data_IF_693334797451
#
_entry.id   IF_693334797451
#
_cell.length_a   1.000
_cell.length_b   1.000
_cell.length_c   1.000
_cell.angle_alpha   90.00
_cell.angle_beta   90.00
_cell.angle_gamma   90.00
#
_symmetry.space_group_name_H-M   'P 1'
#
loop_
_entity.id
_entity.type
_entity.pdbx_description
1 polymer ?
#
# COMPACT_ATOMS: atom_id res chain seq x y z
N UNK A 1 -39.27 16.59 11.65
CA UNK A 1 -37.99 17.21 11.26
C UNK A 1 -37.05 16.92 12.78
N UNK A 2 -36.45 15.69 12.67
CA UNK A 2 -35.15 15.46 13.52
C UNK A 2 -34.50 16.23 13.21
N UNK A 3 -33.91 17.04 14.04
CA UNK A 3 -32.41 18.07 14.19
C UNK A 3 -31.43 16.56 13.95
N UNK A 4 -30.27 17.67 13.13
CA UNK A 4 -29.24 16.70 13.13
C UNK A 4 -28.46 17.03 14.57
N UNK A 5 -27.68 15.51 14.64
CA UNK A 5 -27.12 15.61 15.66
C UNK A 5 -25.19 16.47 15.71
N UNK A 6 -25.22 16.19 16.92
CA UNK A 6 -23.71 17.30 17.46
C UNK A 6 -22.85 16.25 15.91
N UNK A 7 -21.71 16.73 15.35
CA UNK A 7 -21.00 16.65 14.43
C UNK A 7 -21.65 16.39 13.06
N UNK A 8 -22.99 17.05 12.88
CA UNK A 8 -23.50 16.56 11.54
C UNK A 8 -23.92 18.07 10.91
N UNK A 9 -23.75 18.13 9.83
CA UNK A 9 -24.94 19.50 9.17
C UNK A 9 -25.58 19.10 8.29
N UNK A 10 -26.50 19.91 7.81
CA UNK A 10 -27.62 20.06 6.58
C UNK A 10 -27.41 21.00 5.86
N UNK A 11 -27.03 20.77 4.49
CA UNK A 11 -26.28 21.53 3.43
C UNK A 11 -27.60 22.12 2.77
N UNK A 12 -27.69 23.08 2.77
CA UNK A 12 -29.12 24.26 1.99
C UNK A 12 -29.76 23.62 1.29
N UNK A 13 -30.94 23.34 1.27
CA UNK A 13 -32.10 22.61 0.49
C UNK A 13 -32.39 21.42 0.57
N UNK A 14 -31.34 20.67 1.76
CA UNK A 14 -31.25 19.55 1.81
C UNK A 14 -32.10 19.06 3.54
N UNK A 15 -32.75 17.62 3.36
CA UNK A 15 -33.23 17.43 4.70
C UNK A 15 -32.12 16.13 4.66
N UNK A 16 -31.25 15.91 4.48
CA UNK A 16 -30.19 14.90 5.30
C UNK A 16 -29.00 15.66 6.05
N UNK A 17 -28.59 14.58 6.56
CA UNK A 17 -27.34 14.70 7.78
C UNK A 17 -25.98 14.45 7.26
N UNK A 18 -25.44 15.31 7.27
CA UNK A 18 -23.94 14.89 6.87
C UNK A 18 -22.98 15.18 7.63
N UNK A 19 -21.60 13.61 7.97
CA UNK A 19 -20.97 14.16 9.11
C UNK A 19 -20.13 14.80 8.52
N UNK A 20 -19.40 15.61 9.62
CA UNK A 20 -18.23 16.79 9.57
C UNK A 20 -16.95 15.68 9.16
N UNK A 21 -16.04 15.97 8.23
CA UNK A 21 -15.10 14.92 8.05
C UNK A 21 -13.51 15.72 8.56
N UNK A 22 -12.20 14.80 8.45
CA UNK A 22 -11.66 15.49 8.99
C UNK A 22 -10.97 15.82 10.57
N UNK A 23 -12.17 14.75 11.09
CA UNK A 23 -12.44 14.30 12.79
C UNK A 23 -12.43 16.38 13.70
N UNK A 24 -13.57 16.67 12.71
CA UNK A 24 -14.25 17.89 13.31
C UNK A 24 -15.86 17.75 13.96
N UNK A 25 -16.56 18.29 14.64
CA UNK A 25 -17.73 18.56 14.69
C UNK A 25 -18.61 20.00 14.76
N UNK A 26 -19.26 20.09 15.41
CA UNK A 26 -20.29 21.12 15.30
C UNK A 26 -20.55 21.59 16.71
N UNK A 27 -20.31 23.00 16.84
CA UNK A 27 -20.86 23.56 18.09
C UNK A 27 -21.61 22.97 18.67
N UNK A 28 -22.85 23.30 17.94
CA UNK A 28 -24.16 22.43 18.28
C UNK A 28 -24.55 21.36 17.95
N UNK A 29 -26.17 21.03 18.06
CA UNK A 29 -26.95 20.18 17.08
C UNK A 29 -27.51 21.50 16.24
N UNK A 30 -28.22 20.67 14.86
CA UNK A 30 -28.88 21.33 14.35
C UNK A 30 -27.85 22.90 12.83
N UNK A 31 -26.56 21.99 12.85
CA UNK A 31 -25.58 22.92 11.73
C UNK A 31 -26.26 23.12 10.42
N UNK A 32 -26.02 24.10 10.04
CA UNK A 32 -26.41 24.32 8.56
C UNK A 32 -25.38 24.68 7.41
N UNK A 33 -24.33 24.27 7.98
CA UNK A 33 -23.03 24.29 7.11
C UNK A 33 -21.80 23.37 7.12
N UNK A 34 -21.21 23.08 6.46
CA UNK A 34 -19.90 22.16 6.74
C UNK A 34 -18.66 23.70 7.61
N UNK A 35 -19.11 24.61 7.02
CA UNK A 35 -17.98 25.68 7.99
C UNK A 35 -18.19 25.80 9.59
N UNK A 36 -19.54 25.26 9.84
CA UNK A 36 -19.23 24.76 11.14
C UNK A 36 -19.19 23.54 11.71
N UNK A 37 -18.58 22.80 11.24
CA UNK A 37 -17.41 21.73 11.29
C UNK A 37 -15.95 22.23 11.71
N UNK A 38 -16.18 23.04 12.76
CA UNK A 38 -14.40 24.10 13.37
C UNK A 38 -14.30 23.01 14.70
N UNK A 39 -14.98 22.58 15.41
CA UNK A 39 -14.67 21.92 16.78
C UNK A 39 -13.93 20.81 16.80
N UNK A 40 -12.87 20.25 17.42
CA UNK A 40 -12.08 19.07 17.00
C UNK A 40 -13.10 17.86 17.63
N UNK A 41 -13.27 16.92 17.01
CA UNK A 41 -13.89 15.88 16.99
C UNK A 41 -12.56 14.73 17.61
N UNK A 42 -12.86 14.68 18.93
CA UNK A 42 -11.47 13.53 19.60
C UNK A 42 -11.46 12.42 19.13
N UNK A 43 -10.74 11.25 18.72
CA UNK A 43 -11.13 10.03 18.54
C UNK A 43 -11.52 9.06 19.54
N UNK A 44 -11.96 7.76 19.30
CA UNK A 44 -12.57 6.77 20.65
C UNK A 44 -12.13 7.11 21.41
N UNK A 45 -12.67 6.81 22.84
CA UNK A 45 -11.38 6.61 23.82
C UNK A 45 -10.94 7.90 24.75
N UNK A 46 -11.37 9.20 23.79
CA UNK A 46 -10.36 10.08 24.17
C UNK A 46 -11.85 11.38 24.60
N UNK A 47 -11.65 12.28 25.13
CA UNK A 47 -11.92 13.07 25.12
C UNK A 47 -11.32 14.43 25.27
N UNK A 48 -12.25 16.10 24.47
CA UNK A 48 -11.69 17.01 24.23
C UNK A 48 -11.28 17.56 25.83
N UNK A 49 -9.59 18.11 25.59
CA UNK A 49 -9.37 18.18 27.15
C UNK A 49 -9.59 20.13 27.63
N UNK A 50 -10.53 20.09 28.21
CA UNK A 50 -11.41 21.65 29.07
C UNK A 50 -10.74 22.72 29.29
N UNK A 51 -8.87 22.53 29.04
CA UNK A 51 -7.94 23.09 29.18
C UNK A 51 -7.31 23.61 28.19
N UNK A 52 -8.03 22.86 26.56
CA UNK A 52 -7.54 23.50 25.51
C UNK A 52 -8.30 24.38 24.72
N UNK A 53 -7.96 25.95 25.36
CA UNK A 53 -9.27 26.89 25.16
C UNK A 53 -9.12 27.46 23.95
N UNK A 54 -7.64 27.25 23.41
CA UNK A 54 -7.04 28.04 22.18
C UNK A 54 -7.62 26.82 20.67
N UNK A 55 -7.89 26.88 19.31
CA UNK A 55 -8.34 26.46 18.70
C UNK A 55 -7.06 25.74 17.89
N UNK A 56 -6.85 24.42 17.77
CA UNK A 56 -5.53 24.20 17.01
C UNK A 56 -4.97 25.04 15.89
N UNK A 57 -3.68 25.02 16.31
CA UNK A 57 -3.11 25.71 15.18
C UNK A 57 -2.48 24.59 14.22
N UNK A 58 -2.74 24.95 12.80
CA UNK A 58 -2.47 23.54 11.89
C UNK A 58 -0.98 23.45 12.12
N UNK A 59 -0.50 24.52 11.93
CA UNK A 59 1.29 23.82 12.12
C UNK A 59 1.49 23.48 12.94
N UNK A 60 1.44 23.02 14.34
CA UNK A 60 1.28 22.98 15.75
C UNK A 60 0.45 21.67 16.44
N UNK A 61 -0.42 21.28 15.87
CA UNK A 61 -1.32 20.82 16.05
C UNK A 61 -0.80 19.35 16.79
N UNK A 62 -0.93 19.07 17.87
CA UNK A 62 -1.02 17.38 18.51
C UNK A 62 -1.77 16.94 19.06
N UNK A 63 -2.36 16.01 18.63
CA UNK A 63 -3.81 15.67 19.16
C UNK A 63 -3.82 15.09 20.48
N UNK A 64 -2.65 14.51 21.06
CA UNK A 64 -3.00 14.65 22.44
C UNK A 64 -3.04 15.44 23.43
N UNK A 65 -2.41 17.01 22.70
CA UNK A 65 -3.09 18.25 23.22
C UNK A 65 -4.06 18.58 23.95
N UNK A 66 -5.09 18.19 22.77
CA UNK A 66 -6.28 18.73 22.99
C UNK A 66 -7.48 17.16 22.99
N UNK A 67 -7.10 15.94 22.78
CA UNK A 67 -7.82 14.93 23.16
C UNK A 67 -7.05 14.19 24.39
N UNK A 68 -7.54 14.69 25.63
CA UNK A 68 -6.87 13.35 26.55
C UNK A 68 -7.72 11.73 26.38
N UNK A 69 -6.65 10.60 26.98
CA UNK A 69 -7.76 9.55 27.29
C UNK A 69 -8.69 9.38 28.68
N UNK A 70 -10.01 8.82 28.08
CA UNK A 70 -10.70 8.48 29.15
C UNK A 70 -10.23 7.38 29.83
N UNK A 71 -10.71 7.21 31.52
CA UNK A 71 -10.40 6.16 32.19
C UNK A 71 -10.94 5.13 31.71
N UNK A 72 -10.49 3.47 31.95
CA UNK A 72 -10.75 2.70 31.62
C UNK A 72 -12.01 2.82 31.80
N UNK A 73 -12.89 1.97 31.03
CA UNK A 73 -14.44 1.55 30.96
C UNK A 73 -15.05 2.48 30.71
N UNK A 74 -14.48 3.62 30.45
CA UNK A 74 -14.90 5.01 30.28
C UNK A 74 -14.95 5.38 28.66
N UNK A 75 -16.14 6.09 28.29
CA UNK A 75 -15.99 6.70 26.81
C UNK A 75 -16.52 8.18 26.65
N UNK A 76 -16.75 8.94 25.81
CA UNK A 76 -17.24 10.07 25.08
C UNK A 76 -18.35 9.60 25.00
N UNK A 77 -19.37 10.24 25.83
CA UNK A 77 -21.41 10.27 25.54
C UNK A 77 -21.89 10.82 24.80
N UNK A 78 -20.97 12.08 23.74
CA UNK A 78 -21.17 12.68 22.79
C UNK A 78 -20.06 13.15 22.03
N UNK A 79 -19.55 13.52 20.41
CA UNK A 79 -18.59 13.92 20.11
C UNK A 79 -18.56 15.72 20.58
N UNK A 80 -17.43 15.92 20.70
CA UNK A 80 -16.75 16.99 21.56
C UNK A 80 -17.15 17.15 23.34
N UNK A 81 -17.50 16.21 23.66
CA UNK A 81 -17.56 16.04 25.08
C UNK A 81 -16.04 16.70 26.02
N UNK A 82 -16.21 16.89 27.05
CA UNK A 82 -15.21 17.52 27.69
C UNK A 82 -15.49 16.08 29.22
N UNK A 83 -15.92 15.34 29.48
CA UNK A 83 -15.74 14.50 30.04
C UNK A 83 -16.07 12.80 29.45
N UNK A 84 -15.77 11.79 30.45
CA UNK A 84 -16.22 10.55 29.63
C UNK A 84 -17.22 10.15 30.81
N UNK A 85 -18.12 8.99 30.35
CA UNK A 85 -18.64 8.39 30.88
C UNK A 85 -18.69 7.38 31.11
N UNK A 86 -19.18 6.39 32.19
CA UNK A 86 -18.96 5.27 32.12
C UNK A 86 -19.77 3.80 31.25
N UNK A 87 -19.14 3.25 30.67
CA UNK A 87 -19.76 2.52 29.71
C UNK A 87 -20.70 1.43 30.75
N UNK A 88 -22.22 0.70 30.12
CA UNK A 88 -22.74 -0.09 30.59
C UNK A 88 -22.24 -1.55 30.97
N UNK A 89 -22.25 -2.07 32.22
CA UNK A 89 -21.61 -3.18 32.37
C UNK A 89 -22.60 -4.12 31.66
N UNK A 90 -23.72 -4.28 31.20
CA UNK A 90 -23.95 -5.27 30.68
C UNK A 90 -24.89 -4.68 28.99
N UNK A 91 -24.06 -5.32 27.95
CA UNK A 91 -24.85 -5.60 26.90
C UNK A 91 -26.01 -5.94 26.90
N UNK A 92 -26.75 -5.09 26.88
CA UNK A 92 -28.14 -5.39 26.97
C UNK A 92 -28.52 -6.20 25.30
N UNK A 93 -29.04 -7.23 25.24
CA UNK A 93 -29.14 -7.94 24.17
C UNK A 93 -29.78 -7.38 22.75
N UNK A 94 -30.83 -6.23 23.23
CA UNK A 94 -30.71 -5.40 21.98
C UNK A 94 -30.61 -4.00 22.06
N UNK A 95 -29.57 -3.48 22.87
CA UNK A 95 -28.79 -2.50 22.72
C UNK A 95 -27.15 -2.37 22.25
N UNK A 96 -26.93 -2.38 21.01
CA UNK A 96 -25.41 -2.81 20.53
C UNK A 96 -24.91 -1.94 21.53
N UNK A 97 -23.66 -1.91 22.60
CA UNK A 97 -22.89 -1.00 22.90
C UNK A 97 -22.82 0.03 21.79
N UNK A 98 -22.55 1.31 21.93
CA UNK A 98 -22.28 2.04 21.65
C UNK A 98 -20.55 1.82 21.41
N UNK A 99 -19.94 1.24 19.52
CA UNK A 99 -18.68 0.93 19.37
C UNK A 99 -17.21 1.47 20.00
N UNK A 100 -17.59 2.51 20.26
CA UNK A 100 -16.06 3.16 21.50
C UNK A 100 -16.41 2.23 22.61
N UNK A 101 -17.62 1.76 22.95
CA UNK A 101 -17.28 0.76 24.57
C UNK A 101 -16.93 -0.75 24.32
N UNK A 102 -17.28 -0.95 22.71
CA UNK A 102 -16.24 -2.15 22.60
C UNK A 102 -15.15 -2.29 22.45
N UNK A 103 -14.68 -1.37 22.80
CA UNK A 103 -13.27 -0.53 22.49
C UNK A 103 -12.40 -1.31 24.10
N UNK A 104 -12.91 -2.05 24.66
CA UNK A 104 -11.75 -2.39 26.08
C UNK A 104 -10.37 -2.86 25.54
N UNK A 105 -10.43 -4.27 23.99
CA UNK A 105 -9.36 -4.26 23.54
C UNK A 105 -8.68 -3.57 22.08
N UNK A 106 -9.37 -2.30 21.68
CA UNK A 106 -9.22 -1.73 20.65
C UNK A 106 -8.64 -0.21 21.14
N UNK A 107 -7.12 -0.75 20.39
CA UNK A 107 -6.42 1.07 20.29
C UNK A 107 -6.40 2.09 19.34
N UNK A 108 -5.53 2.79 19.08
CA UNK A 108 -5.50 3.55 18.49
C UNK A 108 -4.04 3.94 18.14
N UNK A 109 -3.46 4.45 16.87
CA UNK A 109 -2.36 4.45 16.46
C UNK A 109 -1.77 5.77 16.89
N UNK A 110 -2.54 6.70 17.19
CA UNK A 110 -2.13 7.95 17.44
C UNK A 110 -2.04 7.91 19.36
N UNK A 111 -2.91 6.84 19.84
CA UNK A 111 -2.25 6.47 21.61
C UNK A 111 -2.45 5.23 21.67
N UNK A 112 -0.37 4.42 21.15
CA UNK A 112 -0.49 3.46 21.40
C UNK A 112 -0.28 2.61 22.38
N UNK A 113 -0.06 3.58 23.28
CA UNK A 113 0.16 2.96 25.16
C UNK A 113 -1.11 2.59 25.78
N UNK A 114 -2.22 2.14 24.83
CA UNK A 114 -3.19 1.52 25.21
C UNK A 114 -3.32 0.26 25.21
N UNK A 115 -2.85 0.10 24.71
CA UNK A 115 -2.00 -1.67 24.78
C UNK A 115 -1.28 -1.76 25.92
N UNK A 116 -1.53 -2.74 27.02
CA UNK A 116 -0.73 -3.00 28.04
C UNK A 116 0.82 -3.04 27.18
N UNK A 117 1.65 -3.40 28.31
CA UNK A 117 3.42 -2.82 28.29
C UNK A 117 3.93 -4.21 26.95
N UNK A 118 2.86 -5.12 26.50
CA UNK A 118 3.40 -6.70 25.70
C UNK A 118 2.33 -6.67 24.55
N UNK A 119 1.48 -5.42 24.52
CA UNK A 119 0.64 -5.42 23.61
C UNK A 119 0.80 -4.60 22.41
N UNK A 120 1.01 -4.79 20.85
CA UNK A 120 1.21 -3.66 19.66
C UNK A 120 -0.11 -3.55 19.53
N UNK A 121 -0.22 -1.84 18.93
CA UNK A 121 -1.74 -1.83 18.22
C UNK A 121 -1.60 -1.89 16.80
N UNK A 122 -2.64 -2.91 16.10
CA UNK A 122 -2.56 -3.44 15.01
C UNK A 122 -4.16 -3.11 14.11
N UNK A 123 -4.04 -2.52 13.00
CA UNK A 123 -4.82 -2.43 11.80
C UNK A 123 -5.44 -3.40 12.01
N UNK A 124 -6.56 -3.34 11.80
CA UNK A 124 -7.43 -4.83 11.18
C UNK A 124 -7.58 -4.29 9.87
N UNK A 125 -7.13 -4.85 8.47
CA UNK A 125 -7.33 -4.36 7.02
C UNK A 125 -9.08 -4.38 6.57
N UNK A 126 -10.17 -5.40 7.06
CA UNK A 126 -11.07 -5.72 6.84
C UNK A 126 -12.00 -4.54 7.37
N UNK A 127 -11.70 -3.89 8.54
CA UNK A 127 -12.82 -3.29 9.12
C UNK A 127 -12.54 -1.60 9.60
N UNK A 128 -11.26 -1.34 9.28
CA UNK A 128 -10.53 0.04 9.55
C UNK A 128 -11.10 0.08 10.62
N UNK A 129 -10.54 -0.78 11.95
CA UNK A 129 -10.48 -0.72 13.39
C UNK A 129 -9.10 -0.71 13.54
N UNK A 130 -8.97 -0.36 15.08
CA UNK A 130 -7.21 -1.16 15.48
C UNK A 130 -7.54 -1.98 16.54
N UNK A 131 -6.97 -2.46 16.93
CA UNK A 131 -7.06 -3.70 18.01
C UNK A 131 -5.35 -4.05 18.80
N UNK A 132 -5.34 -4.50 19.68
CA UNK A 132 -4.20 -4.58 20.71
C UNK A 132 -4.10 -6.14 20.23
N UNK A 133 -3.10 -6.66 20.46
CA UNK A 133 -2.34 -7.51 19.82
C UNK A 133 -1.26 -7.64 20.29
N UNK A 134 -1.04 -9.03 21.14
CA UNK A 134 0.15 -9.51 22.27
C UNK A 134 1.22 -9.53 21.16
N UNK A 135 2.18 -8.96 21.36
CA UNK A 135 3.53 -8.73 20.58
C UNK A 135 4.12 -9.87 20.49
N UNK A 136 3.83 -11.02 19.56
CA UNK A 136 4.97 -12.03 19.34
C UNK A 136 5.64 -11.58 18.63
N UNK A 137 6.75 -10.35 18.55
CA UNK A 137 8.07 -9.89 18.15
C UNK A 137 9.26 -10.92 18.76
N UNK A 138 8.76 -11.82 19.54
CA UNK A 138 9.51 -12.83 19.90
C UNK A 138 9.83 -14.41 18.39
N UNK A 139 10.90 -13.58 17.30
CA UNK A 139 11.66 -14.65 16.54
C UNK A 139 10.48 -15.38 16.20
N UNK A 140 9.92 -14.71 15.08
CA UNK A 140 9.56 -15.28 13.45
C UNK A 140 11.13 -15.05 12.53
N UNK A 141 12.08 -15.35 13.77
CA UNK A 141 12.96 -15.48 12.64
C UNK A 141 12.66 -17.08 11.67
N UNK A 142 11.51 -17.36 10.87
CA UNK A 142 10.75 -18.26 10.08
C UNK A 142 11.57 -17.94 8.88
N UNK A 143 12.75 -17.75 8.84
CA UNK A 143 13.79 -17.71 7.32
C UNK A 143 13.12 -19.50 7.36
N UNK A 144 12.10 -19.87 6.02
CA UNK A 144 11.55 -20.96 5.64
C UNK A 144 12.79 -21.65 5.59
N UNK A 145 12.80 -22.71 6.71
CA UNK A 145 14.03 -23.35 6.80
C UNK A 145 14.54 -24.76 5.57
N UNK A 146 14.45 -24.08 4.09
CA UNK A 146 14.08 -25.09 3.44
C UNK A 146 15.46 -25.76 3.81
N UNK A 147 14.88 -27.22 3.41
CA UNK A 147 15.37 -28.43 4.28
C UNK A 147 16.68 -28.44 3.06
N UNK A 148 17.62 -29.17 4.02
CA UNK A 148 18.91 -29.22 2.81
C UNK A 148 18.35 -30.15 1.93
N UNK A 149 17.25 -30.72 1.89
CA UNK A 149 16.84 -31.38 0.72
C UNK A 149 16.81 -30.46 -0.76
N UNK A 150 15.86 -29.67 -0.42
CA UNK A 150 15.60 -28.50 -1.18
C UNK A 150 17.00 -27.27 -2.15
N UNK A 151 17.76 -27.49 -0.68
CA UNK A 151 18.89 -26.80 -1.14
C UNK A 151 19.74 -27.48 -2.35
N UNK A 152 19.97 -29.20 -1.98
CA UNK A 152 20.50 -30.16 -2.98
C UNK A 152 19.48 -30.15 -4.25
N UNK A 153 18.23 -30.02 -4.43
CA UNK A 153 17.69 -30.13 -5.60
C UNK A 153 17.79 -29.09 -6.63
N UNK A 154 17.70 -27.39 -5.49
CA UNK A 154 17.78 -26.36 -6.47
C UNK A 154 19.61 -26.75 -7.17
N UNK A 155 20.46 -26.70 -6.14
CA UNK A 155 21.58 -26.56 -6.59
C UNK A 155 21.88 -27.74 -8.31
N UNK A 156 21.51 -28.89 -7.90
CA UNK A 156 21.18 -30.34 -9.17
C UNK A 156 20.45 -29.84 -10.05
N UNK A 157 19.23 -28.93 -10.35
CA UNK A 157 18.37 -28.39 -10.98
C UNK A 157 19.46 -27.34 -12.13
N UNK A 158 20.24 -26.63 -11.63
CA UNK A 158 20.95 -25.16 -11.96
C UNK A 158 22.34 -26.21 -12.78
N UNK A 159 22.80 -27.10 -12.34
CA UNK A 159 24.04 -27.66 -12.93
C UNK A 159 23.72 -28.34 -14.02
N UNK A 160 22.43 -28.94 -14.32
CA UNK A 160 21.78 -29.78 -14.98
C UNK A 160 21.41 -28.73 -16.27
N UNK A 161 20.96 -27.32 -16.22
CA UNK A 161 20.33 -26.45 -17.05
C UNK A 161 21.25 -25.59 -18.07
N UNK A 162 22.42 -25.64 -16.76
CA UNK A 162 23.69 -24.90 -17.78
C UNK A 162 24.78 -25.70 -18.81
N UNK A 163 24.77 -27.41 -18.20
CA UNK A 163 25.27 -27.76 -19.41
C UNK A 163 24.35 -28.34 -20.39
N UNK A 164 22.85 -28.49 -20.41
CA UNK A 164 22.04 -28.55 -21.62
C UNK A 164 22.03 -27.17 -22.43
N UNK A 165 22.22 -26.25 -21.82
CA UNK A 165 22.62 -24.19 -22.65
C UNK A 165 23.90 -24.59 -23.29
N UNK A 166 24.60 -25.24 -22.43
CA UNK A 166 25.83 -25.09 -22.91
C UNK A 166 26.18 -26.01 -24.57
N UNK A 167 25.55 -27.25 -24.08
CA UNK A 167 25.17 -27.97 -25.32
C UNK A 167 24.93 -27.08 -26.57
N UNK A 168 23.73 -27.10 -26.29
CA UNK A 168 22.69 -26.20 -27.76
C UNK A 168 23.80 -24.94 -28.30
N UNK A 169 24.59 -24.18 -27.32
CA UNK A 169 25.50 -22.82 -27.98
C UNK A 169 26.19 -23.75 -29.12
N UNK A 170 27.16 -24.66 -28.07
CA UNK A 170 28.09 -25.70 -29.27
C UNK A 170 28.05 -25.70 -30.50
N UNK A 171 26.39 -26.38 -30.44
CA UNK A 171 25.79 -27.09 -31.85
C UNK A 171 25.57 -26.04 -32.42
N UNK A 172 24.71 -24.92 -31.81
CA UNK A 172 24.54 -24.09 -33.24
C UNK A 172 25.82 -23.50 -33.57
N UNK A 173 27.51 -22.89 -32.74
CA UNK A 173 28.02 -22.40 -33.60
C UNK A 173 28.71 -23.06 -34.80
N UNK A 174 28.57 -24.38 -34.67
CA UNK A 174 29.09 -25.36 -35.86
C UNK A 174 28.06 -25.44 -36.99
N UNK A 175 26.67 -25.22 -36.39
CA UNK A 175 25.82 -25.18 -37.77
C UNK A 175 26.27 -23.88 -38.13
N UNK A 176 26.04 -22.81 -37.11
CA UNK A 176 26.38 -21.63 -38.26
C UNK A 176 27.65 -21.01 -38.91
N UNK A 177 29.37 -22.12 -38.62
CA UNK A 177 29.79 -21.96 -39.20
C UNK A 177 30.11 -22.61 -40.21
N UNK A 178 29.18 -24.07 -40.45
CA UNK A 178 28.72 -24.63 -41.55
C UNK A 178 28.26 -23.79 -42.97
N UNK A 179 27.13 -23.12 -42.08
CA UNK A 179 26.23 -22.17 -43.25
C UNK A 179 27.22 -20.93 -43.54
N UNK A 180 27.52 -19.90 -42.69
CA UNK A 180 29.01 -19.38 -43.51
C UNK A 180 29.88 -19.91 -44.09
N UNK A 181 30.28 -20.91 -43.63
CA UNK A 181 31.24 -21.53 -45.32
C UNK A 181 30.57 -21.56 -46.48
N UNK A 182 29.46 -22.42 -46.24
CA UNK A 182 29.21 -22.08 -47.41
C UNK A 182 28.83 -21.11 -48.53
N UNK A 183 28.00 -19.72 -47.80
CA UNK A 183 27.79 -18.78 -48.35
C UNK A 183 29.04 -17.92 -49.17
N UNK A 184 30.26 -18.21 -48.44
CA UNK A 184 31.45 -17.56 -48.65
C UNK A 184 31.72 -18.28 -50.13
N UNK A 185 31.66 -19.34 -49.81
CA UNK A 185 32.12 -20.21 -51.22
C UNK A 185 31.32 -19.66 -52.74
N UNK A 186 29.81 -19.73 -52.15
CA UNK A 186 28.67 -19.00 -53.17
C UNK A 186 29.07 -17.72 -53.70
N UNK A 187 29.38 -16.79 -52.77
CA UNK A 187 29.70 -15.70 -53.39
C UNK A 187 30.98 -15.31 -53.76
N UNK A 188 32.10 -16.39 -53.71
CA UNK A 188 33.19 -16.33 -54.43
C UNK A 188 33.25 -16.44 -55.82
N UNK A 189 31.99 -17.85 -56.09
CA UNK A 189 31.83 -17.98 -57.39
C UNK A 189 31.09 -17.03 -58.37
N UNK A 190 29.95 -16.06 -57.83
CA UNK A 190 29.30 -15.22 -58.76
C UNK A 190 30.58 -14.13 -58.66
N UNK A 191 31.60 -13.82 -57.72
CA UNK A 191 32.29 -12.22 -58.09
C UNK A 191 33.27 -13.13 -59.13
N UNK A 192 33.38 -14.26 -59.59
CA UNK A 192 34.16 -14.94 -60.62
C UNK A 192 33.35 -15.32 -61.95
N UNK A 193 32.66 -14.78 -62.09
CA UNK A 193 31.57 -14.77 -63.12
C UNK A 193 31.56 -13.34 -63.87
N UNK A 194 31.03 -12.82 -62.79
CA UNK A 194 31.44 -11.12 -63.59
C UNK A 194 32.50 -10.55 -63.93
N UNK A 195 33.45 -11.21 -63.34
CA UNK A 195 34.95 -10.97 -63.68
C UNK A 195 35.03 -11.25 -65.53
N UNK A 196 34.42 -12.42 -65.52
CA UNK A 196 34.87 -13.19 -67.26
C UNK A 196 33.75 -12.02 -67.92
N UNK A 197 32.55 -11.84 -67.83
CA UNK A 197 31.40 -10.89 -68.58
C UNK A 197 32.67 -9.54 -69.01
N UNK A 198 33.00 -8.87 -67.62
CA UNK A 198 33.83 -7.50 -68.09
C UNK A 198 35.24 -7.67 -68.87
N UNK A 199 35.69 -8.76 -68.78
CA UNK A 199 37.10 -8.61 -70.00
C UNK A 199 36.92 -9.01 -71.06
N UNK A 200 35.57 -9.82 -71.92
CA UNK A 200 35.25 -9.75 -73.09
C UNK A 200 34.61 -9.00 -73.76
N UNK A 201 34.07 -7.81 -72.80
CA UNK A 201 33.89 -6.22 -73.73
C UNK A 201 34.85 -5.45 -73.64
N UNK A 202 36.35 -5.31 -73.79
CA UNK A 202 37.05 -4.24 -73.56
C UNK A 202 38.03 -5.37 -74.83
N UNK A 203 37.71 -5.40 -75.77
CA UNK A 203 38.47 -6.55 -76.87
C UNK A 203 38.25 -4.64 -77.88
N UNK A 204 38.52 -3.75 -78.19
CA UNK A 204 38.23 -2.44 -78.85
C UNK A 204 37.72 -2.82 -80.12
N UNK A 205 36.76 -1.97 -80.73
CA UNK A 205 37.30 -1.23 -81.50
C UNK A 205 38.34 -0.25 -81.84
N UNK A 206 39.03 -0.17 -82.92
CA UNK A 206 40.27 1.13 -82.80
C UNK A 206 39.39 2.12 -84.28
N UNK A 207 38.86 3.11 -83.96
CA UNK A 207 38.82 3.76 -84.88
C UNK A 207 39.79 3.90 -85.96
N UNK A 208 39.70 3.89 -87.21
CA UNK A 208 40.49 3.84 -88.21
C UNK A 208 40.44 5.44 -88.73
N UNK A 209 41.38 5.90 -88.32
CA UNK A 209 41.92 7.41 -88.45
C UNK A 209 42.35 7.53 -90.08
N UNK A 210 41.78 8.44 -90.93
CA UNK A 210 41.87 8.82 -92.90
C UNK A 210 43.03 8.29 -93.28
#
# INVERSE_FOLDING_TARGET
CKPCEKGQFVPGGTTLCYNCDGGNTTKSEVSKSFADCTILNCPPNTYVNPNAMNPPNPNTFVLSDYCLPCEKTTMQSQPNSTSCVKCPDTPDLNNELPSTCRMQNECSPILPNYCGDEMKCLKWDDYNYYHCVEDHSEQQNDAESLSWWDIGLIAIGCFGLAAVIAVAIIVGMRCYNAKNKANSEAVAESISEERRTTNDNFVGTVPDSD
#
